data_IF_345488296088
#
_entry.id   IF_345488296088
#
_cell.length_a   1.000
_cell.length_b   1.000
_cell.length_c   1.000
_cell.angle_alpha   90.00
_cell.angle_beta   90.00
_cell.angle_gamma   90.00
#
_symmetry.space_group_name_H-M   'P 1'
#
loop_
_entity.id
_entity.type
_entity.pdbx_description
1 polymer ?
#
# COMPACT_ATOMS: atom_id res chain seq x y z
N UNK A 1 63.70 -11.85 -37.22
CA UNK A 1 62.57 -12.38 -37.48
C UNK A 1 62.13 -12.43 -35.97
N UNK A 2 61.51 -10.85 -35.81
CA UNK A 2 61.00 -10.46 -34.24
C UNK A 2 59.35 -11.53 -34.39
N UNK A 3 59.27 -11.79 -32.81
CA UNK A 3 58.17 -12.57 -32.80
C UNK A 3 57.52 -11.44 -31.74
N UNK A 4 56.40 -10.97 -32.26
CA UNK A 4 55.58 -10.17 -31.11
C UNK A 4 54.34 -11.54 -30.08
N UNK A 5 54.68 -11.07 -29.30
CA UNK A 5 53.96 -11.47 -28.18
C UNK A 5 52.95 -10.45 -27.89
N UNK A 6 51.38 -10.67 -28.09
CA UNK A 6 50.46 -9.87 -27.66
C UNK A 6 49.35 -10.30 -26.44
N UNK A 7 49.62 -9.83 -25.91
CA UNK A 7 48.85 -10.06 -24.43
C UNK A 7 47.70 -9.66 -24.46
N UNK A 8 46.50 -10.11 -24.48
CA UNK A 8 45.29 -10.51 -23.66
C UNK A 8 44.71 -9.78 -22.63
N UNK A 9 44.90 -8.78 -22.61
CA UNK A 9 44.48 -8.50 -21.02
C UNK A 9 42.55 -8.23 -20.98
N UNK A 10 42.39 -9.90 -20.31
CA UNK A 10 40.99 -10.01 -20.51
C UNK A 10 40.39 -8.88 -18.98
N UNK A 11 39.38 -8.32 -18.95
CA UNK A 11 38.59 -7.09 -18.20
C UNK A 11 37.50 -8.36 -17.78
N UNK A 12 38.18 -8.51 -16.55
CA UNK A 12 36.56 -9.26 -15.98
C UNK A 12 35.94 -8.05 -15.21
N UNK A 13 34.99 -8.14 -16.06
CA UNK A 13 33.65 -7.38 -15.45
C UNK A 13 32.82 -7.92 -14.39
N UNK A 14 33.25 -7.57 -13.37
CA UNK A 14 32.74 -7.94 -11.65
C UNK A 14 30.91 -7.35 -12.32
N UNK A 15 29.87 -7.83 -12.42
CA UNK A 15 29.14 -7.74 -12.41
C UNK A 15 28.61 -7.43 -10.79
N UNK A 16 28.03 -6.37 -10.72
CA UNK A 16 27.48 -5.66 -9.03
C UNK A 16 26.52 -6.80 -8.38
N UNK A 17 26.92 -7.62 -7.76
CA UNK A 17 26.15 -8.69 -7.41
C UNK A 17 25.05 -7.84 -6.24
N UNK A 18 23.49 -7.97 -7.07
CA UNK A 18 22.55 -7.39 -6.55
C UNK A 18 22.59 -7.81 -4.78
N UNK A 19 22.30 -6.68 -3.86
CA UNK A 19 22.62 -6.81 -2.77
C UNK A 19 21.23 -8.29 -2.13
N UNK A 20 22.10 -8.68 -1.19
CA UNK A 20 21.43 -9.85 -0.55
C UNK A 20 20.44 -9.48 0.52
N UNK A 21 19.10 -10.09 0.11
CA UNK A 21 17.86 -9.81 1.30
C UNK A 21 18.74 -9.96 2.72
N UNK A 22 18.09 -8.89 3.24
CA UNK A 22 18.66 -8.83 4.60
C UNK A 22 17.44 -9.72 5.62
N UNK A 23 17.67 -11.15 5.94
CA UNK A 23 16.45 -11.33 6.61
C UNK A 23 16.28 -10.75 7.71
N UNK A 24 15.01 -10.27 7.58
CA UNK A 24 14.18 -9.87 8.77
C UNK A 24 13.19 -10.75 9.40
N UNK A 25 13.03 -10.59 10.59
CA UNK A 25 12.12 -11.34 11.13
C UNK A 25 10.86 -11.72 10.60
N UNK A 26 10.27 -12.67 9.52
CA UNK A 26 8.73 -12.66 9.06
C UNK A 26 8.50 -13.78 9.56
N UNK A 27 7.41 -13.84 10.09
CA UNK A 27 6.56 -15.16 10.99
C UNK A 27 5.26 -15.20 9.97
N UNK A 28 4.44 -16.46 9.96
CA UNK A 28 2.69 -16.50 9.51
C UNK A 28 2.31 -16.12 11.41
N UNK A 29 1.58 -15.12 10.83
CA UNK A 29 0.69 -14.99 12.37
C UNK A 29 -0.74 -15.12 12.42
N UNK A 30 -1.38 -15.10 11.29
CA UNK A 30 -2.52 -16.11 11.23
C UNK A 30 -2.99 -16.84 9.77
N UNK A 31 -4.00 -17.18 9.80
CA UNK A 31 -4.54 -17.47 8.48
C UNK A 31 -6.04 -17.17 8.55
N UNK A 32 -6.54 -16.70 6.96
CA UNK A 32 -7.66 -15.85 6.83
C UNK A 32 -8.13 -17.02 6.09
N UNK A 33 -9.31 -17.72 6.43
CA UNK A 33 -10.16 -18.77 6.49
C UNK A 33 -11.96 -18.42 6.37
N UNK A 34 -12.68 -17.42 6.53
CA UNK A 34 -13.49 -16.39 6.32
C UNK A 34 -13.98 -16.40 4.69
N UNK A 35 -14.86 -17.17 4.60
CA UNK A 35 -15.31 -17.28 2.84
C UNK A 35 -16.10 -15.50 2.56
N UNK A 36 -16.67 -14.86 3.68
CA UNK A 36 -16.73 -13.12 3.46
C UNK A 36 -15.25 -12.16 3.23
N UNK A 37 -14.13 -13.07 3.33
CA UNK A 37 -13.06 -12.01 3.05
C UNK A 37 -11.92 -12.78 2.10
N UNK A 38 -12.73 -13.12 0.90
CA UNK A 38 -11.91 -13.56 -0.54
C UNK A 38 -11.16 -12.71 -1.04
N UNK A 39 -11.41 -11.53 -1.22
CA UNK A 39 -10.70 -10.86 -1.91
C UNK A 39 -10.28 -9.61 -1.10
N UNK A 40 -9.46 -9.61 -0.37
CA UNK A 40 -9.05 -8.62 0.70
C UNK A 40 -8.32 -7.81 0.11
N UNK A 41 -8.20 -6.46 -0.39
CA UNK A 41 -7.25 -5.45 -0.79
C UNK A 41 -7.03 -4.24 0.01
N UNK A 42 -7.29 -3.95 1.07
CA UNK A 42 -6.47 -3.44 2.28
C UNK A 42 -6.54 -3.92 3.20
N UNK A 43 -5.43 -3.30 4.24
CA UNK A 43 -5.36 -3.58 5.69
C UNK A 43 -4.55 -2.53 6.24
N UNK A 44 -5.31 -2.29 7.50
CA UNK A 44 -5.16 -0.99 8.36
C UNK A 44 -4.81 -1.79 9.93
N UNK A 45 -4.05 -1.49 10.74
CA UNK A 45 -4.13 -1.83 12.10
C UNK A 45 -4.93 -0.88 13.14
N UNK A 46 -5.93 -1.46 13.70
CA UNK A 46 -6.66 -0.40 14.76
C UNK A 46 -5.82 0.58 15.42
N UNK A 47 -6.02 1.96 15.57
CA UNK A 47 -5.66 2.97 16.52
C UNK A 47 -6.29 2.66 18.15
N UNK A 48 -7.42 2.33 18.15
CA UNK A 48 -8.43 2.33 19.30
C UNK A 48 -7.99 0.53 19.94
N UNK A 49 -7.76 -0.01 19.11
CA UNK A 49 -8.57 -1.68 19.56
C UNK A 49 -6.94 -2.52 19.66
N UNK A 50 -6.69 -2.65 20.49
CA UNK A 50 -5.13 -3.69 20.99
C UNK A 50 -5.66 -5.05 20.20
N UNK A 51 -4.24 -5.64 18.97
CA UNK A 51 -4.66 -6.49 18.86
C UNK A 51 -5.72 -6.94 17.08
N UNK A 52 -5.80 -5.94 16.78
CA UNK A 52 -6.77 -6.02 15.87
C UNK A 52 -6.60 -5.05 14.76
N UNK A 53 -6.82 -5.85 13.52
CA UNK A 53 -7.25 -5.56 12.06
C UNK A 53 -8.05 -4.71 11.60
N UNK A 54 -8.28 -3.80 10.46
CA UNK A 54 -9.17 -3.37 9.86
C UNK A 54 -9.34 -3.60 8.66
N UNK A 55 -9.95 -4.56 7.55
CA UNK A 55 -9.92 -4.54 6.51
C UNK A 55 -11.12 -4.90 5.76
N UNK A 56 -10.81 -4.49 4.16
CA UNK A 56 -12.11 -4.55 3.51
C UNK A 56 -11.92 -5.59 1.84
N UNK A 57 -12.61 -5.89 1.27
CA UNK A 57 -12.74 -6.82 0.05
C UNK A 57 -12.44 -5.81 -1.04
N UNK A 58 -11.90 -5.91 -1.97
CA UNK A 58 -11.97 -4.78 -3.43
C UNK A 58 -13.04 -5.12 -4.40
N UNK A 59 -13.34 -4.24 -5.05
CA UNK A 59 -14.79 -3.72 -6.11
C UNK A 59 -15.62 -5.16 -6.34
N UNK A 60 -16.82 -4.57 -6.34
CA UNK A 60 -17.47 -5.77 -6.84
C UNK A 60 -18.36 -6.18 -5.64
N UNK A 61 -17.63 -6.15 -4.26
CA UNK A 61 -18.00 -7.02 -2.92
C UNK A 61 -19.01 -5.87 -1.77
N UNK A 62 -19.96 -6.12 -1.18
CA UNK A 62 -20.88 -4.96 -0.66
C UNK A 62 -19.77 -3.88 0.50
N UNK A 63 -19.81 -3.05 0.34
CA UNK A 63 -19.67 -1.61 1.65
C UNK A 63 -19.58 -1.87 2.52
N UNK A 64 -18.35 -3.13 3.24
CA UNK A 64 -18.10 -3.45 4.82
C UNK A 64 -16.25 -4.03 4.79
N UNK A 65 -16.74 -3.72 6.29
CA UNK A 65 -15.30 -3.18 6.97
C UNK A 65 -15.23 -4.31 7.76
N UNK A 66 -14.24 -5.51 7.87
CA UNK A 66 -14.17 -6.47 8.82
C UNK A 66 -12.97 -5.86 9.70
N UNK A 67 -13.59 -6.14 10.79
CA UNK A 67 -12.38 -6.32 12.64
C UNK A 67 -12.05 -7.37 12.70
N UNK A 68 -10.52 -7.80 12.20
CA UNK A 68 -9.82 -9.27 11.92
C UNK A 68 -9.03 -9.12 13.24
N UNK A 69 -8.88 -9.68 13.75
CA UNK A 69 -7.85 -10.19 15.44
C UNK A 69 -6.25 -10.31 14.52
N UNK A 70 -4.99 -9.98 14.74
CA UNK A 70 -3.72 -10.40 14.23
C UNK A 70 -3.34 -11.53 13.65
N UNK A 71 -4.18 -12.77 14.43
CA UNK A 71 -4.46 -14.06 14.32
C UNK A 71 -5.32 -14.53 12.95
N UNK A 72 -5.94 -13.50 12.89
CA UNK A 72 -6.69 -14.03 11.06
C UNK A 72 -8.27 -14.29 11.64
N UNK A 73 -8.79 -13.77 12.72
CA UNK A 73 -10.36 -14.48 13.38
C UNK A 73 -10.79 -12.85 13.07
N UNK A 74 -11.82 -13.21 12.30
CA UNK A 74 -12.64 -12.10 12.12
C UNK A 74 -13.81 -11.81 13.57
N UNK A 75 -13.91 -10.37 13.86
CA UNK A 75 -14.25 -10.22 15.08
C UNK A 75 -15.46 -9.37 14.91
N UNK A 76 -15.90 -8.45 14.23
CA UNK A 76 -16.86 -7.76 13.75
C UNK A 76 -17.15 -7.51 12.41
N UNK A 77 -18.37 -7.49 11.34
CA UNK A 77 -18.00 -7.16 10.75
C UNK A 77 -19.40 -5.46 10.28
N UNK A 78 -18.88 -4.23 9.39
CA UNK A 78 -18.71 -2.83 10.02
C UNK A 78 -19.89 -2.59 8.10
N UNK A 79 -20.83 -2.46 8.51
CA UNK A 79 -21.35 -1.56 7.06
C UNK A 79 -21.40 -0.16 6.87
N UNK A 80 -20.77 0.10 5.36
CA UNK A 80 -20.69 1.50 5.45
C UNK A 80 -21.88 2.09 4.78
N UNK A 81 -22.65 3.08 5.68
CA UNK A 81 -23.51 3.47 4.57
C UNK A 81 -23.88 5.22 4.38
N UNK A 82 -24.53 5.61 3.13
CA UNK A 82 -23.87 6.78 2.46
C UNK A 82 -23.16 6.87 1.34
N UNK A 83 -22.10 5.99 0.78
CA UNK A 83 -21.36 5.99 0.13
C UNK A 83 -21.67 5.23 -1.00
N UNK A 84 -20.82 5.01 -2.34
CA UNK A 84 -22.01 4.15 -3.30
C UNK A 84 -20.19 3.57 -3.71
N UNK A 85 -19.53 1.65 -3.31
CA UNK A 85 -18.26 1.26 -3.78
C UNK A 85 -18.53 1.47 -5.50
N UNK A 86 -17.16 1.56 -5.51
CA UNK A 86 -16.98 1.36 -7.00
C UNK A 86 -15.80 0.69 -7.10
N UNK A 87 -14.65 0.91 -6.51
CA UNK A 87 -13.58 0.00 -6.40
C UNK A 87 -12.33 0.33 -5.11
N UNK A 88 -13.16 -0.29 -3.99
CA UNK A 88 -11.92 0.09 -2.96
C UNK A 88 -10.38 -0.71 -3.05
N UNK A 89 -9.22 -0.28 -2.86
CA UNK A 89 -8.68 -0.88 -3.03
C UNK A 89 -7.36 -0.85 -1.82
N UNK A 90 -7.58 0.12 -0.86
CA UNK A 90 -6.28 0.62 0.27
C UNK A 90 -7.17 0.81 1.27
N UNK A 91 -6.76 0.81 2.71
CA UNK A 91 -7.48 1.01 3.78
C UNK A 91 -5.77 1.61 4.79
N UNK A 92 -6.20 3.18 5.15
CA UNK A 92 -5.18 3.76 6.54
C UNK A 92 -5.83 3.67 7.72
N UNK A 93 -5.17 3.92 8.24
CA UNK A 93 -5.57 4.15 10.12
C UNK A 93 -4.65 4.90 10.33
N UNK A 94 -5.48 6.35 10.83
CA UNK A 94 -4.86 7.30 11.88
C UNK A 94 -5.22 7.78 12.77
N UNK A 95 -4.52 8.75 13.76
CA UNK A 95 -5.23 9.44 14.77
C UNK A 95 -5.29 11.25 13.84
N UNK A 96 -6.17 12.14 14.63
CA UNK A 96 -6.18 13.07 14.30
C UNK A 96 -7.48 13.90 15.40
N UNK A 97 -6.80 15.24 15.74
CA UNK A 97 -7.52 15.87 17.10
C UNK A 97 -8.03 14.91 18.42
N UNK A 98 -7.27 14.14 18.11
CA UNK A 98 -7.42 12.93 19.39
C UNK A 98 -8.39 12.00 19.53
N UNK A 99 -8.75 11.91 18.30
CA UNK A 99 -9.68 10.56 17.72
C UNK A 99 -8.71 9.80 16.00
N UNK A 100 -9.49 8.20 16.68
CA UNK A 100 -9.15 7.44 15.55
C UNK A 100 -9.74 7.49 14.08
N UNK A 101 -9.61 7.13 13.16
CA UNK A 101 -10.21 7.26 11.70
C UNK A 101 -9.43 6.21 11.25
N UNK A 102 -10.34 6.14 9.98
CA UNK A 102 -9.70 5.05 8.93
C UNK A 102 -9.96 5.81 7.47
N UNK A 103 -9.71 5.86 7.20
CA UNK A 103 -9.18 6.20 5.34
C UNK A 103 -9.71 5.10 4.27
N UNK A 104 -10.80 5.05 4.03
CA UNK A 104 -10.65 4.12 2.75
C UNK A 104 -10.81 4.65 1.34
N UNK A 105 -9.68 4.36 0.39
CA UNK A 105 -9.58 4.40 -0.73
C UNK A 105 -10.84 3.91 -1.77
N UNK A 106 -11.25 4.44 -2.53
CA UNK A 106 -12.22 4.15 -3.50
C UNK A 106 -11.67 5.11 -4.95
N UNK A 107 -10.56 3.72 -5.28
CA UNK A 107 -9.44 4.54 -6.19
C UNK A 107 -9.30 3.57 -7.56
N UNK A 108 -9.46 2.17 -7.39
CA UNK A 108 -9.17 2.08 -8.80
C UNK A 108 -10.00 2.32 -9.82
N UNK A 109 -9.03 1.99 -10.41
CA UNK A 109 -9.26 2.13 -12.19
C UNK A 109 -8.38 2.01 -13.51
N UNK A 110 -8.99 0.11 -13.16
CA UNK A 110 -8.09 -0.62 -13.86
C UNK A 110 -8.47 -0.12 -15.49
N UNK A 111 -9.69 0.51 -16.13
CA UNK A 111 -9.67 0.92 -17.58
C UNK A 111 -9.22 2.12 -17.56
N UNK A 112 -8.59 2.73 -16.41
CA UNK A 112 -8.21 4.37 -16.75
C UNK A 112 -9.23 5.41 -17.41
N UNK A 113 -10.53 4.77 -16.84
CA UNK A 113 -11.87 5.29 -17.24
C UNK A 113 -12.45 6.63 -16.07
N UNK A 114 -12.10 6.53 -14.81
CA UNK A 114 -12.83 7.41 -13.62
C UNK A 114 -12.28 8.69 -14.11
N UNK A 115 -12.82 9.54 -14.24
CA UNK A 115 -13.11 11.03 -13.68
C UNK A 115 -12.70 11.80 -12.68
N UNK A 116 -13.14 11.05 -11.59
CA UNK A 116 -13.40 11.64 -10.07
C UNK A 116 -13.29 10.19 -9.14
N UNK A 117 -12.52 10.53 -8.44
CA UNK A 117 -12.30 9.36 -7.76
C UNK A 117 -13.21 9.88 -5.75
N UNK A 118 -12.56 9.08 -4.85
CA UNK A 118 -13.57 8.93 -3.77
C UNK A 118 -12.22 8.82 -2.47
N UNK A 119 -12.48 9.36 -1.15
CA UNK A 119 -11.98 8.50 -0.16
C UNK A 119 -12.88 9.14 0.38
N UNK A 120 -13.06 8.14 1.86
CA UNK A 120 -14.37 8.15 3.07
C UNK A 120 -13.72 7.95 4.45
N UNK A 121 -13.48 9.02 4.44
CA UNK A 121 -12.87 8.80 6.25
C UNK A 121 -14.56 7.99 7.30
N UNK A 122 -13.77 7.49 8.00
CA UNK A 122 -14.98 6.71 9.18
C UNK A 122 -14.06 7.20 10.38
N UNK A 123 -14.89 7.49 11.31
CA UNK A 123 -14.45 7.44 13.11
C UNK A 123 -14.04 6.00 13.27
N UNK A 124 -13.34 5.75 13.78
CA UNK A 124 -13.29 4.49 14.32
C UNK A 124 -14.47 4.06 15.38
N UNK A 125 -15.09 2.87 15.58
CA UNK A 125 -15.62 2.28 16.54
C UNK A 125 -15.17 2.48 17.53
N UNK A 126 -16.10 2.99 18.64
CA UNK A 126 -15.40 2.44 19.90
C UNK A 126 -15.81 1.01 20.63
N UNK A 127 -16.40 -0.01 19.75
CA UNK A 127 -17.05 -1.22 20.16
C UNK A 127 -16.56 -2.16 18.84
N UNK A 128 -16.09 -3.07 19.14
CA UNK A 128 -15.89 -4.62 17.93
C UNK A 128 -17.35 -5.26 17.89
N UNK A 129 -18.10 -4.47 17.47
CA UNK A 129 -19.29 -5.05 17.23
C UNK A 129 -19.88 -4.79 15.73
N UNK A 130 -20.76 -6.04 14.93
CA UNK A 130 -21.55 -5.53 13.96
C UNK A 130 -22.44 -4.26 13.87
N UNK A 131 -22.21 -3.58 13.22
CA UNK A 131 -22.75 -1.77 13.36
C UNK A 131 -22.89 -1.34 11.59
N UNK A 132 -23.32 -0.23 11.54
CA UNK A 132 -23.86 0.77 10.48
C UNK A 132 -22.89 1.67 10.67
N UNK A 133 -22.00 2.33 9.72
CA UNK A 133 -21.16 3.09 9.94
C UNK A 133 -21.57 3.98 8.93
N UNK A 134 -20.87 5.67 9.13
CA UNK A 134 -21.22 6.66 8.00
C UNK A 134 -19.41 7.68 7.89
N UNK A 135 -19.93 8.07 6.98
CA UNK A 135 -17.91 8.68 7.04
C UNK A 135 -18.41 10.05 7.78
N UNK A 136 -17.61 10.28 8.64
CA UNK A 136 -17.11 11.87 9.01
C UNK A 136 -17.49 12.86 8.20
N UNK A 137 -16.10 12.60 6.86
CA UNK A 137 -15.95 12.94 5.47
C UNK A 137 -15.94 12.32 4.29
N UNK A 138 -16.02 13.22 3.42
CA UNK A 138 -15.44 12.20 1.89
C UNK A 138 -14.66 13.23 1.30
N UNK A 139 -14.09 13.07 0.73
CA UNK A 139 -12.75 13.99 -0.53
C UNK A 139 -13.19 13.31 -1.63
N UNK A 140 -14.15 14.15 -3.09
CA UNK A 140 -13.89 13.79 -3.94
C UNK A 140 -12.82 14.74 -4.71
N UNK A 141 -12.03 13.76 -5.67
CA UNK A 141 -10.87 13.98 -6.18
C UNK A 141 -10.59 13.49 -7.47
N UNK A 142 -9.34 14.20 -8.79
CA UNK A 142 -9.03 13.87 -9.91
C UNK A 142 -7.64 13.76 -9.60
N UNK A 143 -7.12 13.45 -10.48
CA UNK A 143 -5.86 13.44 -11.28
C UNK A 143 -5.38 14.80 -11.75
N UNK A 144 -4.54 15.23 -11.84
CA UNK A 144 -3.92 16.48 -12.38
C UNK A 144 -3.81 15.97 -14.08
N UNK A 145 -3.47 15.32 -14.34
CA UNK A 145 -3.03 15.03 -16.12
C UNK A 145 -3.69 13.56 -16.84
N UNK A 146 -4.90 13.27 -16.09
CA UNK A 146 -5.84 12.25 -16.65
C UNK A 146 -6.05 10.80 -15.61
N UNK A 147 -7.03 9.91 -15.94
CA UNK A 147 -7.21 8.97 -15.05
C UNK A 147 -5.48 7.67 -15.00
N UNK A 148 -6.04 7.05 -13.74
CA UNK A 148 -5.01 5.90 -13.48
C UNK A 148 -5.34 5.30 -12.34
N UNK A 149 -5.31 4.38 -12.63
CA UNK A 149 -5.45 2.71 -11.05
C UNK A 149 -4.37 3.62 -10.09
N UNK A 150 -4.63 3.31 -8.95
CA UNK A 150 -3.91 3.90 -7.73
C UNK A 150 -4.64 2.70 -6.45
N UNK A 151 -3.73 1.87 -6.27
CA UNK A 151 -4.25 0.58 -5.10
C UNK A 151 -3.23 0.83 -4.10
N UNK A 152 -2.84 2.01 -3.98
CA UNK A 152 -1.98 2.21 -2.33
C UNK A 152 -2.63 3.85 -1.89
N UNK A 153 -2.74 3.41 -0.75
CA UNK A 153 -2.88 5.19 0.16
C UNK A 153 -2.16 4.75 1.38
N UNK A 154 -1.48 6.01 1.79
CA UNK A 154 -1.76 6.72 3.20
C UNK A 154 -1.57 7.71 3.70
N UNK A 155 -1.43 8.10 5.10
CA UNK A 155 -1.92 9.16 5.70
C UNK A 155 -0.86 9.13 6.66
N UNK A 156 -0.59 11.07 6.32
CA UNK A 156 0.90 11.63 7.11
C UNK A 156 -0.36 12.61 7.90
N UNK A 157 -0.62 11.97 9.09
CA UNK A 157 -1.39 12.75 10.15
C UNK A 157 -1.04 14.19 10.95
N UNK A 158 0.12 14.06 10.62
CA UNK A 158 1.23 15.24 11.32
C UNK A 158 1.13 16.41 10.33
N UNK A 159 0.83 16.28 8.88
CA UNK A 159 1.02 16.99 7.95
C UNK A 159 -0.56 17.16 6.97
N UNK A 160 -1.85 16.47 7.68
CA UNK A 160 -2.90 16.77 7.50
C UNK A 160 -2.63 16.25 5.67
N UNK A 161 -2.43 14.70 5.28
CA UNK A 161 -2.46 15.06 4.02
C UNK A 161 -2.44 13.23 3.88
N UNK A 162 -3.45 13.19 2.88
CA UNK A 162 -3.54 11.77 2.10
C UNK A 162 -2.37 11.49 1.16
N UNK A 163 -1.71 10.60 0.97
CA UNK A 163 -0.57 10.15 0.04
C UNK A 163 -1.46 8.86 -1.13
N UNK A 164 -0.90 9.09 -2.34
CA UNK A 164 -1.31 8.07 -3.00
C UNK A 164 -0.33 7.85 -4.07
N UNK A 165 -0.25 6.44 -4.15
CA UNK A 165 0.62 5.94 -5.58
C UNK A 165 -0.19 5.15 -6.48
N UNK A 166 0.78 5.44 -7.78
CA UNK A 166 -0.29 5.17 -8.94
C UNK A 166 0.62 3.19 -9.11
N UNK A 167 -0.27 2.46 -9.50
CA UNK A 167 -0.19 1.02 -9.80
C UNK A 167 0.44 0.48 -11.00
N UNK A 168 0.16 0.94 -12.13
CA UNK A 168 0.52 0.67 -13.70
C UNK A 168 1.90 1.88 -14.05
N UNK A 169 2.08 2.69 -13.33
CA UNK A 169 3.28 3.79 -13.90
C UNK A 169 4.47 3.45 -13.75
N UNK A 170 5.25 3.46 -14.72
CA UNK A 170 6.62 2.98 -14.90
C UNK A 170 7.65 4.46 -14.93
N UNK A 171 7.98 4.86 -13.98
CA UNK A 171 8.33 4.72 -12.29
C UNK A 171 7.45 4.65 -11.97
N UNK A 172 6.55 4.27 -10.59
CA UNK A 172 4.88 4.77 -10.05
C UNK A 172 5.08 5.92 -9.38
N UNK A 173 3.86 7.11 -9.12
CA UNK A 173 4.30 8.44 -9.11
C UNK A 173 3.26 8.28 -7.74
N UNK A 174 3.80 9.40 -6.91
CA UNK A 174 3.59 9.54 -5.99
C UNK A 174 2.80 10.90 -5.66
N UNK A 175 1.34 11.00 -5.36
CA UNK A 175 0.55 12.30 -5.39
C UNK A 175 0.05 12.32 -3.85
N UNK A 176 -0.31 13.49 -3.66
CA UNK A 176 -0.80 14.46 -2.18
C UNK A 176 -2.20 15.09 -2.43
N UNK A 177 -3.34 14.93 -1.51
CA UNK A 177 -4.03 15.51 -1.19
C UNK A 177 -4.40 15.89 0.01
N UNK A 178 -5.06 17.37 0.48
CA UNK A 178 -5.14 17.52 1.66
C UNK A 178 -6.16 16.60 2.50
N UNK A 179 -5.78 16.23 3.85
CA UNK A 179 -6.64 14.90 4.58
C UNK A 179 -8.33 15.60 5.09
N UNK A 180 -8.32 16.56 4.69
CA UNK A 180 -9.98 17.57 5.12
C UNK A 180 -10.65 17.86 3.90
N UNK A 181 -11.64 17.54 3.12
CA UNK A 181 -12.12 18.43 2.24
C UNK A 181 -11.85 19.52 2.28
N UNK A 182 -11.60 20.21 1.26
CA UNK A 182 -11.09 21.81 0.82
C UNK A 182 -12.71 22.67 0.78
N UNK A 183 -13.18 23.80 1.63
CA UNK A 183 -13.99 24.21 2.14
C UNK A 183 -14.01 25.63 0.50
N UNK A 184 -15.18 24.93 0.44
CA UNK A 184 -16.06 25.51 -1.25
C UNK A 184 -15.21 24.53 -2.58
N UNK A 185 -14.30 23.64 -2.76
CA UNK A 185 -13.70 22.89 -3.50
C UNK A 185 -14.49 21.33 -3.48
N UNK A 186 -15.69 21.02 -4.17
CA UNK A 186 -16.71 20.16 -4.19
C UNK A 186 -15.74 18.51 -4.97
N UNK A 187 -14.97 19.14 -5.92
CA UNK A 187 -13.40 18.17 -6.61
C UNK A 187 -12.32 18.75 -6.47
N UNK A 188 -11.43 18.21 -5.90
CA UNK A 188 -10.03 18.21 -5.60
C UNK A 188 -8.81 17.86 -6.53
N UNK A 189 -8.39 18.86 -7.22
CA UNK A 189 -7.13 17.96 -8.22
C UNK A 189 -6.23 17.26 -7.07
N UNK A 190 -5.29 16.11 -7.11
CA UNK A 190 -4.30 15.71 -6.58
C UNK A 190 -2.85 15.84 -7.23
N UNK A 191 -2.11 16.50 -6.08
CA UNK A 191 -1.03 17.12 -6.03
C UNK A 191 0.69 16.12 -6.63
N UNK A 192 0.67 16.10 -7.90
CA UNK A 192 1.58 15.03 -7.85
C UNK A 192 3.09 15.52 -7.22
N UNK A 193 3.97 14.81 -6.63
CA UNK A 193 4.89 14.88 -5.70
C UNK A 193 6.10 14.44 -6.56
N UNK A 194 6.27 13.59 -7.49
CA UNK A 194 7.42 12.74 -7.92
C UNK A 194 7.28 11.22 -8.08
N UNK A 195 8.18 10.42 -8.78
CA UNK A 195 8.47 9.36 -8.60
C UNK A 195 9.04 8.75 -8.05
N UNK A 196 8.60 7.40 -7.60
CA UNK A 196 9.48 6.51 -6.55
C UNK A 196 10.26 5.85 -7.29
N UNK A 197 11.26 6.14 -6.48
CA UNK A 197 12.82 5.69 -6.75
C UNK A 197 12.89 4.16 -6.49
N UNK A 198 13.76 3.26 -7.17
CA UNK A 198 14.43 1.90 -6.55
C UNK A 198 13.42 1.03 -7.08
N UNK A 199 12.01 1.25 -7.08
CA UNK A 199 11.06 0.10 -7.46
C UNK A 199 11.41 -1.21 -8.23
N UNK A 200 11.92 -2.22 -7.93
CA UNK A 200 12.51 -3.16 -8.73
C UNK A 200 11.75 -3.79 -9.86
N UNK A 201 12.28 -3.76 -10.97
CA UNK A 201 12.08 -3.65 -12.66
C UNK A 201 12.01 -5.53 -12.59
N UNK A 202 11.53 -5.92 -13.45
CA UNK A 202 11.33 -7.29 -14.04
C UNK A 202 12.70 -7.32 -14.85
N UNK A 203 13.43 -8.44 -15.13
CA UNK A 203 14.72 -8.81 -15.65
C UNK A 203 14.35 -9.33 -17.36
N UNK A 204 15.05 -9.03 -17.96
CA UNK A 204 15.02 -9.13 -19.75
C UNK A 204 14.56 -10.74 -19.90
N UNK A 205 15.06 -11.46 -18.90
CA UNK A 205 14.27 -12.98 -18.24
C UNK A 205 13.63 -12.83 -18.30
N UNK A 206 13.08 -12.88 -16.96
CA UNK A 206 11.55 -12.84 -16.24
C UNK A 206 10.20 -12.25 -17.83
N UNK A 207 11.02 -11.27 -17.93
CA UNK A 207 9.63 -10.89 -19.47
C UNK A 207 9.93 -11.72 -20.88
N UNK A 208 11.12 -12.15 -21.22
CA UNK A 208 10.94 -13.40 -22.18
C UNK A 208 10.15 -14.65 -21.73
N UNK A 209 9.92 -15.02 -20.17
CA UNK A 209 9.76 -16.66 -19.84
C UNK A 209 8.09 -16.10 -19.55
N UNK A 210 7.57 -14.86 -18.86
CA UNK A 210 6.08 -14.75 -18.40
C UNK A 210 6.30 -13.28 -18.80
N UNK A 211 5.87 -12.60 -19.49
CA UNK A 211 5.72 -11.07 -19.61
C UNK A 211 4.39 -10.56 -19.12
N UNK A 212 3.14 -11.17 -18.70
CA UNK A 212 2.36 -10.69 -17.85
C UNK A 212 2.75 -10.80 -16.32
N UNK A 213 3.39 -11.71 -15.79
CA UNK A 213 3.65 -11.96 -14.49
C UNK A 213 4.79 -11.16 -14.33
N UNK A 214 5.72 -11.36 -15.07
CA UNK A 214 6.87 -10.22 -15.00
C UNK A 214 6.53 -8.94 -14.31
N UNK A 215 5.44 -8.24 -15.37
CA UNK A 215 5.27 -6.70 -15.28
C UNK A 215 4.43 -6.68 -13.81
N UNK A 216 3.60 -7.68 -13.50
CA UNK A 216 3.02 -7.29 -11.94
C UNK A 216 3.92 -7.05 -10.90
N UNK A 217 5.04 -7.96 -10.97
CA UNK A 217 5.86 -7.97 -10.02
C UNK A 217 6.24 -6.22 -9.10
N UNK A 218 6.58 -5.68 -10.36
CA UNK A 218 6.19 -4.13 -10.01
C UNK A 218 5.50 -3.35 -9.66
N UNK A 219 4.21 -3.69 -9.93
CA UNK A 219 3.23 -3.03 -9.39
C UNK A 219 3.12 -2.66 -7.90
N UNK A 220 2.88 -1.82 -7.64
CA UNK A 220 2.37 -1.11 -6.18
C UNK A 220 0.62 -1.67 -5.68
N UNK A 221 0.24 -1.68 -4.79
CA UNK A 221 -0.76 -2.69 -4.87
C UNK A 221 -1.05 -2.04 -2.91
N UNK A 222 -0.40 -1.71 -2.49
CA UNK A 222 -0.32 -1.18 -1.18
C UNK A 222 0.51 0.07 -0.37
N UNK A 223 -0.22 0.73 0.41
CA UNK A 223 1.06 1.58 1.16
C UNK A 223 0.69 2.04 2.57
N UNK A 224 1.53 2.50 3.53
CA UNK A 224 1.06 2.38 4.64
C UNK A 224 2.24 3.50 5.96
N UNK A 225 2.13 4.55 6.27
CA UNK A 225 2.81 5.50 6.91
C UNK A 225 3.21 4.39 8.50
N UNK A 226 4.41 4.27 9.12
CA UNK A 226 5.08 4.26 10.15
C UNK A 226 4.00 4.68 11.45
N UNK A 227 3.91 4.76 12.34
CA UNK A 227 3.23 5.54 13.55
C UNK A 227 3.95 7.12 14.34
N UNK A 228 5.62 6.63 13.70
CA UNK A 228 6.40 7.74 14.07
C UNK A 228 6.25 8.40 13.16
N UNK A 229 5.71 8.36 11.89
CA UNK A 229 5.80 9.31 10.89
C UNK A 229 6.95 9.61 9.75
N UNK A 230 8.17 8.40 10.72
CA UNK A 230 9.24 8.60 9.51
C UNK A 230 9.53 7.34 8.40
N UNK A 231 8.32 6.48 8.31
CA UNK A 231 9.10 5.31 7.35
C UNK A 231 7.83 4.79 6.40
N UNK A 232 7.67 5.21 5.36
CA UNK A 232 6.89 4.75 4.10
C UNK A 232 7.17 3.46 3.79
N UNK A 233 6.23 2.66 3.84
CA UNK A 233 6.53 1.41 3.46
C UNK A 233 5.12 1.08 2.30
N UNK A 234 5.73 0.79 1.19
CA UNK A 234 5.12 0.35 -0.08
C UNK A 234 5.25 -0.90 -0.59
N UNK A 235 3.85 -1.80 -0.94
CA UNK A 235 4.22 -3.28 -1.00
C UNK A 235 4.06 -3.05 -2.79
N UNK A 236 4.80 -4.28 -3.36
CA UNK A 236 4.41 -4.61 -4.55
C UNK A 236 3.67 -5.70 -4.70
N UNK A 237 3.58 -6.67 -5.59
CA UNK A 237 3.39 -8.06 -6.04
C UNK A 237 4.04 -9.15 -4.97
N UNK A 238 5.73 -8.88 -5.21
CA UNK A 238 6.43 -9.47 -5.03
C UNK A 238 7.72 -8.80 -3.39
N UNK A 239 7.64 -7.20 -3.88
CA UNK A 239 8.34 -6.58 -2.82
C UNK A 239 7.84 -5.76 -1.88
N UNK A 240 8.64 -5.88 -0.38
CA UNK A 240 8.00 -4.62 0.71
C UNK A 240 9.38 -3.84 0.27
N UNK A 241 8.64 -2.52 0.27
CA UNK A 241 10.07 -1.32 -0.43
C UNK A 241 9.80 -0.91 0.70
N UNK A 242 10.97 0.10 1.77
CA UNK A 242 10.92 1.09 3.07
C UNK A 242 11.27 2.26 2.82
N UNK A 243 10.98 3.00 2.88
CA UNK A 243 11.33 4.60 2.23
C UNK A 243 11.41 5.24 3.75
N UNK A 244 12.47 5.60 4.52
CA UNK A 244 12.77 6.54 5.60
C UNK A 244 12.62 7.88 5.13
N UNK A 245 11.80 8.89 5.75
CA UNK A 245 11.84 10.38 6.13
C UNK A 245 13.24 11.34 6.96
N UNK A 246 13.89 12.05 6.19
CA UNK A 246 14.61 12.35 6.91
C UNK A 246 14.64 13.43 7.54
N UNK A 247 14.31 13.68 8.68
CA UNK A 247 14.08 15.30 9.56
C UNK A 247 12.60 15.38 8.67
N UNK A 248 12.27 16.77 8.44
CA UNK A 248 11.10 17.33 8.03
C UNK A 248 10.81 17.39 6.59
N UNK A 249 11.56 16.68 5.82
CA UNK A 249 11.49 16.75 4.34
C UNK A 249 10.08 16.08 4.00
N UNK A 250 9.51 16.70 3.37
CA UNK A 250 8.56 15.51 2.21
C UNK A 250 8.52 14.48 1.92
N UNK A 251 7.62 13.68 1.87
CA UNK A 251 7.35 12.55 1.19
C UNK A 251 7.77 12.59 -0.70
N UNK A 252 7.80 13.41 -1.02
CA UNK A 252 8.10 13.40 -2.42
C UNK A 252 10.03 13.39 -2.90
N UNK A 253 10.35 13.91 -1.83
CA UNK A 253 11.94 13.91 -1.37
C UNK A 253 12.59 12.46 -0.79
N UNK A 254 11.56 12.33 0.19
CA UNK A 254 11.93 10.50 0.44
C UNK A 254 11.80 9.65 -0.35
N UNK A 255 10.95 9.57 -0.92
CA UNK A 255 10.80 8.46 -2.00
C UNK A 255 11.57 8.58 -3.63
N UNK A 256 12.17 9.75 -3.59
CA UNK A 256 12.99 10.14 -4.85
C UNK A 256 14.61 9.35 -4.14
N UNK A 257 14.73 8.80 -3.38
CA UNK A 257 15.60 8.02 -3.10
C UNK A 257 15.69 6.34 -3.01
N UNK A 258 16.44 5.81 -3.06
CA UNK A 258 16.34 4.24 -3.09
C UNK A 258 16.32 3.78 -1.93
N UNK A 259 15.19 2.51 -1.55
CA UNK A 259 14.62 2.57 -0.46
C UNK A 259 15.41 1.37 0.00
N UNK A 260 15.26 0.97 1.16
CA UNK A 260 15.83 -0.43 1.68
C UNK A 260 14.53 -1.14 1.16
N UNK A 261 14.85 -2.37 0.77
CA UNK A 261 13.73 -3.62 0.29
C UNK A 261 13.63 -4.92 0.90
N UNK A 262 13.01 -5.41 0.89
CA UNK A 262 13.29 -7.02 0.87
C UNK A 262 12.03 -8.02 0.06
N UNK A 263 12.04 -9.10 -0.47
CA UNK A 263 10.95 -10.28 -1.24
C UNK A 263 9.99 -10.23 -0.19
N UNK A 264 8.43 -10.36 0.01
CA UNK A 264 7.96 -10.59 0.28
C UNK A 264 7.87 -12.26 0.49
N UNK A 265 7.14 -13.06 1.97
CA UNK A 265 6.99 -14.67 1.65
C UNK A 265 5.92 -14.45 0.59
N UNK A 266 5.89 -15.79 0.13
CA UNK A 266 4.17 -16.28 -0.55
C UNK A 266 3.02 -15.68 -0.32
N UNK A 267 2.27 -14.71 -1.16
CA UNK A 267 1.37 -14.66 -0.82
C UNK A 267 0.27 -14.33 -2.31
N UNK A 268 -0.71 -14.71 -2.39
CA UNK A 268 -1.68 -15.40 -3.14
C UNK A 268 -1.89 -13.46 -3.13
N UNK A 269 -1.72 -13.32 -4.63
CA UNK A 269 -2.31 -11.94 -4.84
C UNK A 269 -1.34 -10.60 -3.48
N UNK A 270 -0.76 -10.47 -3.31
CA UNK A 270 -0.28 -9.35 -2.27
C UNK A 270 -0.77 -8.21 -2.31
N UNK A 271 -1.84 -7.95 -1.78
CA UNK A 271 -2.77 -6.67 -2.08
C UNK A 271 -2.80 -5.97 -0.53
N UNK A 272 -2.37 -6.62 0.70
CA UNK A 272 -2.96 -5.51 1.62
C UNK A 272 -1.65 -5.75 2.66
N UNK A 273 -1.57 -4.30 2.99
CA UNK A 273 -0.28 -4.21 3.75
C UNK A 273 -0.56 -2.61 5.30
N UNK A 274 -0.18 -3.51 6.28
CA UNK A 274 -0.11 -1.97 6.99
C UNK A 274 0.59 -2.26 8.35
N UNK A 275 1.47 -1.14 9.01
CA UNK A 275 1.90 -1.28 9.90
C UNK A 275 1.33 -1.51 11.49
N UNK A 276 2.23 -2.19 11.99
CA UNK A 276 1.18 -2.42 13.81
C UNK A 276 1.24 -1.28 14.30
N UNK A 277 0.34 -0.90 14.73
CA UNK A 277 -0.07 0.01 15.97
C UNK A 277 1.11 0.71 16.59
N UNK A 278 2.00 0.08 17.56
CA UNK A 278 3.54 0.29 17.95
C UNK A 278 4.62 0.75 16.64
N UNK A 279 4.13 0.71 15.88
CA UNK A 279 5.48 0.55 14.99
C UNK A 279 6.45 -0.35 14.50
N UNK A 280 6.32 -1.59 15.88
CA UNK A 280 7.50 -2.19 15.44
C UNK A 280 7.46 -3.76 14.62
N UNK A 281 6.52 -3.71 13.57
CA UNK A 281 5.91 -4.52 12.76
C UNK A 281 5.08 -4.03 11.15
N UNK A 282 4.71 -4.75 10.70
CA UNK A 282 4.33 -5.02 9.40
C UNK A 282 3.34 -6.25 9.25
N UNK A 283 2.12 -6.09 8.98
CA UNK A 283 1.02 -6.82 8.48
C UNK A 283 0.90 -7.18 6.95
N UNK A 284 0.98 -8.37 6.60
CA UNK A 284 0.54 -8.13 5.20
C UNK A 284 -0.09 -9.28 4.86
N UNK A 285 -0.97 -9.55 3.88
CA UNK A 285 -1.70 -10.55 3.34
C UNK A 285 -2.17 -10.48 1.84
N UNK A 286 -2.93 -11.26 0.88
CA UNK A 286 -3.14 -10.99 -0.16
C UNK A 286 -4.70 -12.40 -0.26
N UNK A 287 -5.32 -11.63 -1.37
CA UNK A 287 -6.71 -12.23 -1.86
C UNK A 287 -6.60 -13.60 -1.94
N UNK A 288 -7.48 -14.60 -2.30
CA UNK A 288 -8.06 -16.07 -2.37
C UNK A 288 -7.48 -16.95 -1.02
N UNK A 289 -8.45 -17.18 -0.52
CA UNK A 289 -8.70 -18.01 1.10
C UNK A 289 -8.16 -19.26 0.47
N UNK A 290 -7.32 -19.75 1.54
CA UNK A 290 -7.13 -19.19 2.76
C UNK A 290 -5.76 -18.40 2.63
N UNK A 291 -5.76 -17.17 2.91
CA UNK A 291 -4.67 -16.27 2.65
C UNK A 291 -3.76 -16.68 4.01
N UNK A 292 -2.68 -16.43 4.17
CA UNK A 292 -1.91 -16.31 4.99
C UNK A 292 -1.30 -15.22 5.46
N UNK A 293 -1.80 -14.65 6.68
CA UNK A 293 -1.38 -13.26 7.48
C UNK A 293 0.22 -13.46 8.16
N UNK A 294 1.20 -12.44 7.19
CA UNK A 294 1.95 -12.57 7.93
C UNK A 294 2.42 -11.35 9.39
N UNK A 295 3.55 -11.37 9.70
CA UNK A 295 3.81 -10.36 10.48
C UNK A 295 5.53 -10.12 10.28
N UNK A 296 6.13 -9.16 9.78
CA UNK A 296 7.22 -8.83 9.04
C UNK A 296 7.45 -8.01 9.76
N UNK A 297 8.85 -8.20 10.49
CA UNK A 297 9.70 -7.19 11.55
C UNK A 297 10.56 -6.51 10.08
N UNK A 298 10.74 -4.81 9.74
CA UNK A 298 11.24 -4.61 8.88
C UNK A 298 12.76 -4.47 8.71
#
# INVERSE_FOLDING_TARGET
MVVALAMTLSACSREAEAPRPVEHGTRLAGVLIDPQMDEISGLAASRRHRDVLWMHDDGGNPERLFAVSTNGTRLATLRVEGVTKTDWEDIASFELDGKAYLLIADTGDNGGLRRSLQLHVIEEPAKLENARLRPAWSIAFRWPDGPRDCEAVAVDAEREQVLLISKKRQPPELFSLPLRPTTGTALQTAQKLGPLAGVPQPSAEALTRSPQRARLDSQVTAADISPDHRTMAVMTYRWLLLYPRLGDEGWGEAVSRAPRFQPLPWLPQAEALGWSADGSALYATGEFIPAPLYRIVP
#
